data_IF_598274591370
#
_entry.id   IF_598274591370
#
_cell.length_a   1.000
_cell.length_b   1.000
_cell.length_c   1.000
_cell.angle_alpha   90.00
_cell.angle_beta   90.00
_cell.angle_gamma   90.00
#
_symmetry.space_group_name_H-M   'P 1'
#
loop_
_entity.id
_entity.type
_entity.pdbx_description
1 polymer ?
#
# COMPACT_ATOMS: atom_id res chain seq x y z
N UNK A 1 -39.90 1.41 -16.37
CA UNK A 1 -39.24 2.72 -15.48
C UNK A 1 -37.79 2.44 -14.64
N UNK A 2 -37.04 1.66 -14.95
CA UNK A 2 -36.01 1.66 -13.91
C UNK A 2 -34.67 1.67 -14.76
N UNK A 3 -34.50 1.51 -16.27
CA UNK A 3 -33.13 1.03 -17.03
C UNK A 3 -32.98 2.99 -16.97
N UNK A 4 -33.79 3.84 -17.09
CA UNK A 4 -33.42 5.29 -17.80
C UNK A 4 -33.13 5.79 -16.82
N UNK A 5 -33.48 5.69 -15.17
CA UNK A 5 -33.00 5.95 -13.94
C UNK A 5 -30.79 5.70 -13.80
N UNK A 6 -30.20 4.94 -14.48
CA UNK A 6 -29.02 4.78 -14.20
C UNK A 6 -28.11 5.18 -15.17
N UNK A 7 -28.73 5.55 -16.43
CA UNK A 7 -27.64 6.03 -17.55
C UNK A 7 -27.90 7.99 -16.87
N UNK A 8 -28.72 8.63 -15.83
CA UNK A 8 -28.37 9.82 -15.64
C UNK A 8 -27.47 10.08 -14.20
N UNK A 9 -27.08 8.92 -13.86
CA UNK A 9 -26.25 8.88 -12.55
C UNK A 9 -24.62 8.73 -13.40
N UNK A 10 -24.61 7.71 -14.59
CA UNK A 10 -23.44 7.60 -15.37
C UNK A 10 -23.28 9.27 -16.52
N UNK A 11 -23.92 10.04 -16.60
CA UNK A 11 -23.65 10.64 -17.34
C UNK A 11 -23.03 12.47 -16.42
N UNK A 12 -23.41 12.31 -15.23
CA UNK A 12 -23.13 13.23 -14.26
C UNK A 12 -21.75 13.25 -13.59
N UNK A 13 -21.31 12.28 -13.84
CA UNK A 13 -19.73 11.75 -13.31
C UNK A 13 -18.98 12.08 -14.12
N UNK A 14 -19.55 12.39 -15.77
CA UNK A 14 -18.35 12.63 -16.66
C UNK A 14 -18.14 13.99 -17.05
N UNK A 15 -19.24 14.88 -16.51
CA UNK A 15 -19.49 16.57 -16.55
C UNK A 15 -18.16 16.92 -15.19
N UNK A 16 -17.66 16.84 -14.68
CA UNK A 16 -17.11 17.42 -13.47
C UNK A 16 -15.85 17.39 -13.47
N UNK A 17 -15.30 16.67 -14.72
CA UNK A 17 -13.76 16.49 -15.10
C UNK A 17 -13.45 18.14 -16.08
N UNK A 18 -13.77 18.86 -15.96
CA UNK A 18 -13.95 20.30 -16.82
C UNK A 18 -14.29 21.23 -15.38
N UNK A 19 -13.48 21.31 -13.91
CA UNK A 19 -13.27 22.25 -13.57
C UNK A 19 -11.86 22.57 -13.01
N UNK A 20 -10.57 22.33 -13.93
CA UNK A 20 -9.13 22.40 -13.77
C UNK A 20 -8.98 24.36 -13.63
N UNK A 21 -8.23 24.40 -12.71
CA UNK A 21 -7.30 25.51 -11.96
C UNK A 21 -8.70 26.69 -11.75
N UNK A 22 -8.49 26.08 -10.24
CA UNK A 22 -8.90 27.11 -8.75
C UNK A 22 -8.38 26.60 -7.55
N UNK A 23 -7.24 27.15 -7.55
CA UNK A 23 -7.40 26.72 -5.53
C UNK A 23 -7.95 27.43 -4.69
N UNK A 24 -8.88 26.19 -4.45
CA UNK A 24 -9.46 26.33 -2.84
C UNK A 24 -9.08 24.97 -2.22
N UNK A 25 -8.83 25.52 -0.98
CA UNK A 25 -8.09 24.10 -0.10
C UNK A 25 -9.50 23.66 0.60
N UNK A 26 -10.12 22.78 0.08
CA UNK A 26 -11.06 22.43 1.03
C UNK A 26 -10.80 21.14 1.99
N UNK A 27 -11.22 22.07 3.52
CA UNK A 27 -11.07 21.17 4.55
C UNK A 27 -12.31 20.62 4.78
N UNK A 28 -12.02 19.08 5.34
CA UNK A 28 -12.84 18.18 6.04
C UNK A 28 -13.95 18.59 6.41
N UNK A 29 -16.01 18.89 6.55
CA UNK A 29 -16.69 19.99 7.02
C UNK A 29 -16.70 19.31 8.19
N UNK A 30 -16.93 17.38 7.63
CA UNK A 30 -16.94 16.86 9.51
C UNK A 30 -15.93 16.54 10.42
N UNK A 31 -14.94 17.09 10.47
CA UNK A 31 -13.86 17.00 11.01
C UNK A 31 -13.80 18.52 12.18
N UNK A 32 -14.94 19.19 11.69
CA UNK A 32 -15.16 20.41 12.26
C UNK A 32 -16.91 20.94 12.80
N UNK A 33 -17.17 19.81 13.00
CA UNK A 33 -18.85 19.84 13.71
C UNK A 33 -18.70 20.39 14.86
N UNK A 34 -18.66 21.59 15.12
CA UNK A 34 -19.11 22.91 16.40
C UNK A 34 -20.79 22.35 17.12
N UNK A 35 -20.75 21.96 18.40
CA UNK A 35 -21.47 22.46 18.96
C UNK A 35 -22.27 23.90 19.24
N UNK A 36 -23.57 23.77 18.15
CA UNK A 36 -24.51 25.13 17.70
C UNK A 36 -24.65 25.90 19.59
N UNK A 37 -24.01 27.07 19.40
CA UNK A 37 -24.61 27.96 20.24
C UNK A 37 -23.54 27.67 21.80
N UNK A 38 -22.72 27.09 21.53
CA UNK A 38 -21.51 27.10 22.71
C UNK A 38 -20.32 28.40 21.83
N UNK A 39 -19.46 28.88 22.98
CA UNK A 39 -18.60 29.88 22.69
C UNK A 39 -17.00 29.05 22.32
N UNK A 40 -16.46 29.16 21.66
CA UNK A 40 -15.26 28.67 21.08
C UNK A 40 -14.66 29.60 21.15
N UNK A 41 -13.23 28.63 21.80
CA UNK A 41 -11.80 29.59 21.67
C UNK A 41 -10.57 29.24 20.83
N UNK A 42 -10.11 29.92 20.25
CA UNK A 42 -8.76 29.56 19.40
C UNK A 42 -7.83 29.84 19.79
N UNK A 43 -6.77 29.05 20.43
CA UNK A 43 -5.77 29.62 20.65
C UNK A 43 -4.83 29.23 19.13
N UNK A 44 -3.89 30.32 19.03
CA UNK A 44 -2.75 30.57 18.16
C UNK A 44 -1.13 30.21 19.26
N UNK A 45 -0.97 28.90 18.55
CA UNK A 45 0.47 28.89 19.41
C UNK A 45 1.37 29.11 17.80
N UNK A 46 2.97 29.18 19.05
CA UNK A 46 4.05 29.15 17.93
C UNK A 46 4.85 28.07 18.15
N UNK A 47 5.77 28.03 16.91
CA UNK A 47 6.96 26.78 16.95
C UNK A 47 7.08 25.96 18.07
N UNK A 48 7.05 26.82 19.56
CA UNK A 48 7.02 25.92 21.28
C UNK A 48 5.89 25.85 21.58
N UNK A 49 5.15 25.56 21.13
CA UNK A 49 4.07 25.55 21.52
C UNK A 49 3.35 26.69 22.53
N UNK A 50 3.86 28.17 22.70
CA UNK A 50 3.43 28.51 23.36
C UNK A 50 2.24 29.42 22.86
N UNK A 51 1.47 30.05 23.39
CA UNK A 51 -0.08 30.57 23.12
C UNK A 51 0.51 32.39 23.17
N UNK A 52 0.29 32.38 21.45
CA UNK A 52 0.94 33.63 21.15
C UNK A 52 -0.72 34.85 21.45
N UNK A 53 -1.71 34.32 20.61
CA UNK A 53 -2.74 34.87 20.48
C UNK A 53 -4.00 33.79 20.81
N UNK A 54 -5.18 34.26 21.99
CA UNK A 54 -6.71 33.97 21.97
C UNK A 54 -7.85 34.79 21.52
N UNK A 55 -8.18 33.45 20.63
CA UNK A 55 -9.97 34.68 19.95
C UNK A 55 -10.96 33.72 20.78
N UNK A 56 -11.77 34.64 21.37
CA UNK A 56 -12.96 33.97 21.70
C UNK A 56 -14.09 34.39 20.67
N UNK A 57 -14.92 33.53 20.51
CA UNK A 57 -15.66 33.52 19.73
C UNK A 57 -17.70 32.78 19.87
N UNK A 58 -18.63 33.68 20.02
CA UNK A 58 -19.56 33.54 20.19
C UNK A 58 -20.27 32.89 18.97
N UNK A 59 -20.15 31.81 18.84
CA UNK A 59 -20.89 31.06 17.81
C UNK A 59 -22.18 31.52 17.13
N UNK A 60 -23.54 32.27 18.02
CA UNK A 60 -24.12 32.39 18.10
C UNK A 60 -24.26 34.31 17.05
N UNK A 61 -22.97 34.42 17.12
CA UNK A 61 -23.07 35.79 16.29
C UNK A 61 -22.51 35.86 15.13
N UNK A 62 -21.45 34.88 15.66
CA UNK A 62 -20.03 34.94 14.71
C UNK A 62 -20.57 34.00 13.64
N UNK A 63 -21.32 34.12 11.86
CA UNK A 63 -21.16 33.34 11.34
C UNK A 63 -19.80 32.80 10.39
N UNK A 64 -18.95 33.72 10.40
CA UNK A 64 -17.46 33.79 9.42
C UNK A 64 -16.70 34.44 10.34
N UNK A 65 -15.55 33.71 10.51
CA UNK A 65 -14.20 34.29 11.28
C UNK A 65 -12.99 33.95 10.11
N UNK A 66 -12.46 35.45 9.71
CA UNK A 66 -10.88 35.11 9.10
C UNK A 66 -9.80 35.59 10.10
N UNK A 67 -8.82 34.61 9.74
CA UNK A 67 -7.81 35.00 10.82
C UNK A 67 -6.38 35.27 9.88
N UNK A 68 -5.97 36.62 10.59
CA UNK A 68 -5.17 37.04 9.66
C UNK A 68 -3.95 36.46 10.08
N UNK A 69 -2.94 35.51 9.48
CA UNK A 69 -1.80 35.15 10.32
C UNK A 69 -0.54 35.54 9.64
N UNK A 70 0.69 35.58 10.34
CA UNK A 70 1.68 36.46 9.99
C UNK A 70 2.82 35.48 8.67
N UNK A 71 2.78 36.08 7.52
CA UNK A 71 3.77 35.13 6.97
C UNK A 71 4.94 34.76 6.99
N UNK A 72 5.45 33.73 7.20
CA UNK A 72 6.83 33.17 7.11
C UNK A 72 6.75 32.04 8.62
N UNK A 73 5.63 32.07 9.38
CA UNK A 73 5.98 31.30 10.33
C UNK A 73 5.05 29.83 10.16
N UNK A 74 5.37 29.32 11.11
CA UNK A 74 4.21 28.10 11.36
C UNK A 74 3.29 28.17 12.88
N UNK A 75 2.40 28.04 12.74
CA UNK A 75 1.36 27.99 13.90
C UNK A 75 0.89 27.07 13.93
N UNK A 76 0.43 26.56 15.25
CA UNK A 76 -0.80 25.80 15.48
C UNK A 76 -2.38 26.43 15.54
N UNK A 77 -3.09 26.05 15.64
CA UNK A 77 -4.26 26.30 16.01
C UNK A 77 -5.05 25.16 16.66
N UNK A 78 -4.92 25.38 18.22
CA UNK A 78 -5.91 24.49 19.30
C UNK A 78 -7.34 25.41 19.10
N UNK A 79 -8.42 24.08 18.96
CA UNK A 79 -9.46 24.82 19.55
C UNK A 79 -10.29 24.13 20.72
N UNK A 80 -10.77 25.01 21.27
CA UNK A 80 -11.15 24.30 22.79
C UNK A 80 -12.94 25.02 22.45
N UNK A 81 -13.89 23.88 23.10
CA UNK A 81 -14.43 23.93 22.94
C UNK A 81 -15.63 23.61 24.22
N UNK A 82 -15.93 23.96 25.16
CA UNK A 82 -16.25 23.11 26.81
C UNK A 82 -16.81 24.53 27.50
N UNK A 83 -17.99 24.32 28.44
CA UNK A 83 -18.49 25.59 29.34
C UNK A 83 -17.94 25.54 30.78
N UNK A 84 -16.93 25.03 30.72
CA UNK A 84 -16.70 24.36 32.49
C UNK A 84 -15.41 25.96 32.85
N UNK A 85 -15.56 25.89 34.51
CA UNK A 85 -14.54 26.88 35.11
C UNK A 85 -13.45 26.46 34.54
N UNK A 86 -12.86 25.13 34.54
CA UNK A 86 -11.49 24.61 34.16
C UNK A 86 -11.04 25.36 32.86
N UNK A 87 -11.93 25.01 31.98
CA UNK A 87 -11.02 26.45 30.74
C UNK A 87 -10.23 27.32 30.71
N UNK A 88 -11.36 28.31 32.01
CA UNK A 88 -10.04 29.46 32.53
C UNK A 88 -8.88 29.01 33.21
N UNK A 89 -8.77 28.07 34.12
CA UNK A 89 -7.76 28.18 34.48
C UNK A 89 -7.02 27.17 33.64
N UNK A 90 -7.37 26.29 33.09
CA UNK A 90 -6.61 25.61 31.60
C UNK A 90 -5.35 26.67 31.03
N UNK A 91 -6.25 27.78 30.51
CA UNK A 91 -5.88 28.85 29.74
C UNK A 91 -4.93 29.55 30.66
N UNK A 92 -5.27 30.08 31.99
CA UNK A 92 -4.25 30.39 33.36
C UNK A 92 -3.10 29.24 33.52
N UNK A 93 -3.41 28.35 33.39
CA UNK A 93 -2.25 27.62 33.55
C UNK A 93 -1.19 27.45 32.40
N UNK A 94 -1.62 27.73 31.37
CA UNK A 94 -0.86 27.58 30.07
C UNK A 94 -0.24 28.91 29.71
N UNK A 95 -1.10 29.78 30.16
CA UNK A 95 -0.20 31.71 29.99
C UNK A 95 1.05 31.33 31.14
N UNK A 96 0.99 30.56 32.23
CA UNK A 96 1.94 30.73 33.73
C UNK A 96 3.04 30.00 33.48
N UNK A 97 3.05 28.66 33.11
CA UNK A 97 3.72 27.66 32.76
C UNK A 97 5.17 27.94 31.70
N UNK A 98 6.03 28.13 32.35
CA UNK A 98 6.97 28.57 31.23
C UNK A 98 7.31 26.42 31.52
N UNK A 99 6.89 25.63 30.31
CA UNK A 99 6.81 24.46 29.82
C UNK A 99 8.53 23.81 30.49
N UNK A 100 9.56 24.30 30.66
CA UNK A 100 10.51 23.81 30.63
C UNK A 100 10.92 22.78 32.22
N UNK A 101 10.41 23.97 33.56
CA UNK A 101 10.73 23.67 34.87
C UNK A 101 9.51 22.76 35.51
N UNK A 102 8.39 21.69 35.13
CA UNK A 102 7.86 20.82 35.50
C UNK A 102 8.35 19.25 34.82
N UNK A 103 9.05 19.01 33.96
CA UNK A 103 9.64 18.06 33.18
C UNK A 103 10.68 17.21 33.59
N UNK A 104 11.29 18.08 34.62
CA UNK A 104 12.89 17.74 35.37
C UNK A 104 12.44 16.74 37.02
N UNK A 105 11.33 17.38 37.26
CA UNK A 105 10.77 16.58 39.00
C UNK A 105 10.09 15.44 38.56
N UNK A 106 9.20 15.41 37.85
CA UNK A 106 8.38 14.17 37.57
C UNK A 106 8.84 12.59 37.19
N UNK A 107 10.07 12.94 36.61
CA UNK A 107 10.93 11.93 36.13
C UNK A 107 11.00 10.54 37.14
N UNK A 108 11.11 11.16 38.72
CA UNK A 108 11.13 9.92 39.87
C UNK A 108 10.15 8.84 39.92
N UNK A 109 8.88 9.54 39.78
CA UNK A 109 7.55 9.46 40.19
C UNK A 109 6.30 8.36 39.49
N UNK A 110 6.49 8.53 38.22
CA UNK A 110 5.63 8.60 37.23
C UNK A 110 6.52 7.09 36.52
N UNK A 111 7.57 6.40 37.08
CA UNK A 111 7.50 4.85 36.74
C UNK A 111 6.23 4.04 35.94
N UNK A 112 5.12 4.13 36.04
CA UNK A 112 4.31 3.42 35.35
C UNK A 112 2.65 4.33 35.23
N UNK A 113 2.54 3.98 33.99
CA UNK A 113 1.27 4.85 33.44
C UNK A 113 2.02 5.83 32.87
N UNK A 114 2.29 6.56 31.77
CA UNK A 114 1.04 6.15 30.43
C UNK A 114 2.39 5.79 29.20
N UNK A 115 1.82 4.91 28.42
CA UNK A 115 2.52 4.54 27.22
C UNK A 115 3.18 5.56 26.44
N UNK A 116 4.56 5.63 26.15
CA UNK A 116 5.17 6.23 25.22
C UNK A 116 4.99 5.44 23.78
N UNK A 117 4.26 6.47 23.30
CA UNK A 117 3.95 5.84 21.84
C UNK A 117 4.85 6.39 20.99
N UNK A 118 6.45 5.57 21.34
CA UNK A 118 7.21 5.84 20.70
C UNK A 118 6.53 5.14 19.15
N UNK A 119 5.75 5.26 18.49
CA UNK A 119 5.15 5.03 16.45
C UNK A 119 6.90 4.89 16.34
N UNK A 120 7.54 3.73 16.99
CA UNK A 120 8.43 3.14 16.10
C UNK A 120 7.74 2.77 14.71
N UNK A 121 7.42 3.01 13.88
CA UNK A 121 6.43 2.23 12.58
C UNK A 121 7.67 1.69 12.06
N UNK A 122 7.02 -0.22 12.07
CA UNK A 122 8.00 -1.35 11.59
C UNK A 122 8.53 -0.43 10.20
N UNK A 123 10.19 -0.76 9.96
CA UNK A 123 10.04 -1.01 8.16
C UNK A 123 9.54 -1.16 7.44
N UNK A 124 8.54 -2.06 7.74
CA UNK A 124 7.09 -2.74 7.33
C UNK A 124 5.91 -1.35 7.06
N UNK A 125 6.19 -0.92 8.04
CA UNK A 125 4.83 0.33 8.11
C UNK A 125 5.42 1.40 7.08
N UNK A 126 6.85 1.53 7.52
CA UNK A 126 7.38 3.01 6.71
C UNK A 126 7.79 2.78 5.09
N UNK A 127 7.23 1.21 5.09
CA UNK A 127 7.52 1.22 3.35
C UNK A 127 6.15 1.53 2.37
N UNK A 128 5.28 1.16 3.12
CA UNK A 128 3.82 1.78 2.57
C UNK A 128 3.22 3.16 2.24
N UNK A 129 3.98 3.78 4.05
CA UNK A 129 3.28 5.22 4.17
C UNK A 129 3.92 6.14 2.94
N UNK A 130 4.62 5.57 2.10
CA UNK A 130 5.14 6.55 1.40
C UNK A 130 4.65 6.73 0.15
N UNK A 131 3.62 6.04 -0.04
CA UNK A 131 3.05 5.94 -1.67
C UNK A 131 1.12 6.09 -1.42
N UNK A 132 1.19 7.27 -1.00
CA UNK A 132 -0.29 7.99 -0.63
C UNK A 132 -0.91 7.92 -2.19
N UNK A 133 -0.23 8.07 -3.10
CA UNK A 133 -0.85 8.29 -4.63
C UNK A 133 -2.17 7.26 -4.76
N UNK A 134 -2.07 5.91 -4.52
CA UNK A 134 -3.37 5.20 -4.27
C UNK A 134 -4.61 5.36 -2.93
N UNK A 135 -4.13 5.83 -1.57
CA UNK A 135 -4.96 5.78 -0.46
C UNK A 135 -5.92 6.88 -0.24
N UNK A 136 -5.14 8.56 -0.70
CA UNK A 136 -6.38 9.58 -0.37
C UNK A 136 -7.50 9.49 -1.03
N UNK A 137 -7.50 9.00 -2.54
CA UNK A 137 -8.98 9.14 -3.06
C UNK A 137 -10.11 7.97 -3.07
N UNK A 138 -9.18 6.27 -2.79
CA UNK A 138 -10.17 5.23 -2.43
C UNK A 138 -9.77 4.43 -1.96
N UNK A 139 -9.06 5.10 -1.07
CA UNK A 139 -8.76 4.18 0.32
C UNK A 139 -7.44 2.91 0.10
N UNK A 140 -7.14 2.55 -1.52
CA UNK A 140 -6.37 1.93 -2.13
C UNK A 140 -4.76 1.57 -1.17
N UNK A 141 -4.35 0.76 -1.03
CA UNK A 141 -2.46 0.60 -0.26
C UNK A 141 -1.81 -0.55 -1.57
N UNK A 142 -0.42 -0.35 -1.68
CA UNK A 142 -0.15 -0.89 -2.20
C UNK A 142 -0.39 -2.33 -1.67
N UNK A 143 -0.22 -2.92 -2.70
CA UNK A 143 -0.23 -5.12 -1.96
C UNK A 143 1.36 -5.79 -2.21
N UNK A 144 2.02 -5.33 -3.43
CA UNK A 144 3.27 -5.75 -4.01
C UNK A 144 3.81 -3.95 -4.99
N UNK A 145 4.95 -4.20 -5.41
CA UNK A 145 5.61 -3.63 -6.23
C UNK A 145 4.44 -3.26 -7.67
N UNK A 146 4.51 -1.94 -7.83
CA UNK A 146 3.49 -1.13 -8.92
C UNK A 146 4.79 -0.90 -9.95
N UNK A 147 5.23 -1.40 -10.44
CA UNK A 147 5.93 -0.62 -11.90
C UNK A 147 5.60 -0.36 -12.96
N UNK A 148 6.67 -0.31 -14.04
CA UNK A 148 6.49 -0.10 -15.36
C UNK A 148 8.36 -0.56 -16.23
N UNK A 149 8.51 -1.26 -17.03
CA UNK A 149 9.57 -1.84 -17.48
C UNK A 149 9.78 -1.39 -18.81
N UNK A 150 9.90 -0.76 -19.60
CA UNK A 150 9.30 -0.30 -20.91
C UNK A 150 10.52 -1.35 -21.51
N UNK A 151 11.73 -1.25 -21.26
CA UNK A 151 12.74 -2.76 -21.69
C UNK A 151 12.85 -3.94 -20.40
N UNK A 152 12.46 -5.03 -20.70
CA UNK A 152 12.23 -6.09 -20.66
C UNK A 152 12.40 -7.04 -21.81
N UNK A 153 13.52 -7.84 -21.55
CA UNK A 153 14.69 -8.25 -22.58
C UNK A 153 15.10 -9.62 -21.93
N UNK A 154 13.92 -10.48 -23.04
CA UNK A 154 14.26 -12.16 -22.76
C UNK A 154 15.98 -12.48 -23.20
N UNK A 155 16.99 -13.29 -22.80
CA UNK A 155 17.87 -14.10 -23.26
C UNK A 155 17.73 -14.66 -24.41
N UNK A 156 16.44 -15.53 -24.63
CA UNK A 156 16.41 -16.65 -25.37
C UNK A 156 14.71 -15.97 -26.33
N UNK A 157 14.34 -15.95 -27.47
CA UNK A 157 13.26 -15.91 -27.85
C UNK A 157 12.16 -17.08 -27.32
N UNK A 158 11.29 -16.60 -26.81
CA UNK A 158 10.27 -17.24 -25.69
C UNK A 158 8.57 -17.87 -26.88
N UNK A 159 8.50 -18.71 -26.55
CA UNK A 159 7.17 -19.10 -28.27
C UNK A 159 6.54 -18.77 -28.37
N UNK A 160 5.51 -17.79 -27.55
CA UNK A 160 4.95 -16.85 -27.74
C UNK A 160 5.31 -15.49 -28.05
N UNK A 161 6.59 -15.33 -28.26
CA UNK A 161 6.94 -13.67 -28.02
C UNK A 161 7.68 -13.54 -29.20
N UNK A 162 7.04 -12.42 -30.40
CA UNK A 162 7.58 -12.14 -31.35
C UNK A 162 9.12 -11.71 -31.44
N UNK A 163 9.32 -10.37 -30.45
CA UNK A 163 10.07 -9.61 -30.08
C UNK A 163 11.00 -10.36 -28.70
N UNK A 164 12.32 -10.20 -28.53
CA UNK A 164 13.08 -10.74 -27.08
C UNK A 164 12.71 -9.28 -26.30
N UNK A 165 12.84 -8.27 -26.86
CA UNK A 165 12.16 -7.21 -25.92
C UNK A 165 10.77 -6.72 -25.88
N UNK A 166 9.93 -6.53 -24.75
CA UNK A 166 8.19 -6.21 -24.30
C UNK A 166 8.67 -5.14 -23.33
N UNK A 167 7.36 -4.90 -23.11
CA UNK A 167 7.42 -3.70 -22.18
C UNK A 167 6.91 -4.38 -20.97
N UNK A 168 7.22 -4.65 -19.80
CA UNK A 168 6.40 -5.39 -18.55
C UNK A 168 6.04 -4.16 -17.76
N UNK A 169 4.65 -4.31 -16.99
CA UNK A 169 3.95 -4.03 -15.88
C UNK A 169 3.33 -4.55 -14.66
N UNK A 170 3.59 -3.96 -13.64
CA UNK A 170 2.79 -4.90 -12.45
C UNK A 170 1.68 -3.39 -11.75
N UNK A 171 0.44 -3.61 -11.83
CA UNK A 171 -0.36 -2.95 -11.15
C UNK A 171 -0.88 -3.45 -9.22
N UNK A 172 -0.24 -3.57 -8.47
CA UNK A 172 -0.96 -4.32 -7.21
C UNK A 172 -1.11 -3.17 -6.36
N UNK A 173 -2.99 -3.47 -6.16
CA UNK A 173 -3.73 -2.62 -4.85
C UNK A 173 -3.82 -4.03 -4.03
N UNK A 174 -4.05 -3.36 -2.76
CA UNK A 174 -5.24 -3.92 -1.61
C UNK A 174 -6.30 -2.91 -1.42
N UNK A 175 -6.89 -3.54 -0.64
CA UNK A 175 -7.39 -2.40 0.39
C UNK A 175 -8.24 -3.35 1.84
N UNK A 176 -8.18 -2.76 2.74
CA UNK A 176 -8.75 -3.58 4.02
C UNK A 176 -9.92 -3.30 4.02
N UNK A 177 -10.98 -4.41 3.90
CA UNK A 177 -12.64 -4.25 4.30
C UNK A 177 -12.76 -3.88 5.41
N UNK A 178 -12.69 -4.99 6.44
CA UNK A 178 -13.06 -4.76 7.49
C UNK A 178 -11.42 -4.94 8.36
N UNK A 179 -11.64 -3.82 9.33
CA UNK A 179 -10.53 -4.37 10.89
C UNK A 179 -11.44 -4.69 11.82
N UNK A 180 -10.25 -5.62 12.47
CA UNK A 180 -10.57 -6.12 14.07
C UNK A 180 -11.69 -6.72 13.92
N UNK A 181 -11.63 -8.23 12.74
CA UNK A 181 -13.47 -8.61 12.13
C UNK A 181 -13.95 -9.43 13.61
N UNK A 182 -12.82 -10.39 14.17
CA UNK A 182 -13.54 -10.75 15.30
C UNK A 182 -12.62 -11.10 16.44
N UNK A 183 -11.15 -10.52 16.15
CA UNK A 183 -10.36 -10.43 17.08
C UNK A 183 -9.33 -9.50 17.10
N UNK A 184 -8.87 -8.57 18.03
CA UNK A 184 -8.09 -7.48 17.71
C UNK A 184 -6.47 -7.70 16.77
N UNK A 185 -6.40 -6.50 15.82
CA UNK A 185 -5.58 -6.56 14.56
C UNK A 185 -5.84 -7.66 13.63
N UNK A 186 -6.78 -8.37 14.03
CA UNK A 186 -7.02 -9.17 12.43
C UNK A 186 -7.61 -8.56 11.54
N UNK A 187 -7.22 -8.08 10.24
CA UNK A 187 -7.79 -7.47 9.40
C UNK A 187 -8.11 -8.14 7.96
N UNK A 188 -9.23 -7.93 7.36
CA UNK A 188 -9.58 -8.59 6.23
C UNK A 188 -9.52 -7.37 4.97
N UNK A 189 -8.31 -8.45 3.69
CA UNK A 189 -7.95 -7.44 3.09
C UNK A 189 -9.12 -8.02 1.80
N UNK A 190 -9.11 -6.77 0.83
CA UNK A 190 -9.03 -7.62 -0.83
C UNK A 190 -7.55 -7.05 -1.34
N UNK A 191 -7.26 -7.53 -2.28
CA UNK A 191 -5.74 -7.39 -2.72
C UNK A 191 -6.49 -7.74 -4.59
N UNK A 192 -5.52 -7.41 -5.15
CA UNK A 192 -5.67 -7.26 -6.58
C UNK A 192 -4.04 -6.97 -7.49
N UNK A 193 -3.57 -8.11 -8.26
CA UNK A 193 -2.04 -8.00 -8.40
C UNK A 193 -2.60 -8.16 -10.37
N UNK A 194 -2.18 -7.29 -11.02
CA UNK A 194 -2.01 -7.44 -12.53
C UNK A 194 -1.02 -7.17 -13.32
N UNK A 195 -0.07 -8.43 -13.85
CA UNK A 195 0.88 -8.63 -14.59
C UNK A 195 1.22 -8.49 -16.04
N UNK A 196 1.38 -7.71 -16.62
CA UNK A 196 1.10 -7.74 -18.29
C UNK A 196 2.73 -7.83 -18.91
N UNK A 197 2.72 -8.18 -20.10
CA UNK A 197 3.78 -8.67 -21.04
C UNK A 197 2.93 -8.29 -22.51
N UNK A 198 3.46 -6.91 -22.88
CA UNK A 198 3.63 -6.35 -23.97
C UNK A 198 4.40 -6.02 -25.14
N UNK A 199 3.96 -6.53 -26.05
CA UNK A 199 4.83 -6.71 -27.17
C UNK A 199 5.26 -4.95 -28.09
N UNK A 200 5.66 -3.97 -27.14
CA UNK A 200 5.41 -2.88 -27.57
C UNK A 200 6.21 -2.30 -28.88
N UNK A 201 7.16 -3.03 -29.22
CA UNK A 201 8.32 -2.92 -30.09
C UNK A 201 7.86 -4.17 -31.62
N UNK A 202 6.71 -4.80 -31.48
CA UNK A 202 6.27 -5.59 -32.81
C UNK A 202 5.30 -4.96 -33.68
N UNK A 203 5.70 -3.95 -34.15
CA UNK A 203 5.57 -2.84 -35.01
C UNK A 203 4.62 -3.50 -36.13
N UNK A 204 4.92 -4.79 -36.67
CA UNK A 204 4.44 -5.90 -38.07
C UNK A 204 2.74 -6.82 -37.48
N UNK A 205 2.75 -6.99 -35.91
CA UNK A 205 1.32 -7.07 -35.44
C UNK A 205 0.45 -6.54 -34.55
N UNK A 206 0.70 -5.24 -35.01
CA UNK A 206 0.35 -4.19 -33.91
C UNK A 206 0.61 -4.22 -32.18
N UNK A 207 1.35 -4.29 -32.00
CA UNK A 207 2.46 -4.39 -30.87
C UNK A 207 0.80 -5.26 -29.64
N UNK A 208 1.08 -6.18 -29.82
CA UNK A 208 0.18 -6.86 -28.71
C UNK A 208 0.43 -7.49 -27.84
N UNK A 209 -0.49 -7.19 -26.44
CA UNK A 209 0.10 -8.00 -25.08
C UNK A 209 -0.35 -9.23 -25.30
N UNK A 210 0.95 -9.68 -25.00
CA UNK A 210 1.52 -11.26 -25.07
C UNK A 210 0.98 -11.99 -24.01
N UNK A 211 0.54 -11.45 -23.08
CA UNK A 211 0.20 -12.16 -21.61
C UNK A 211 0.07 -11.03 -20.53
N UNK A 212 -1.40 -11.72 -20.47
CA UNK A 212 -1.71 -10.60 -18.73
C UNK A 212 -2.16 -11.49 -17.66
N UNK A 213 -1.46 -11.16 -16.58
CA UNK A 213 -2.35 -12.07 -15.64
C UNK A 213 -2.50 -11.56 -14.56
N UNK A 214 -3.65 -11.98 -14.13
CA UNK A 214 -4.68 -11.78 -13.16
C UNK A 214 -5.24 -12.11 -11.91
N UNK A 215 -4.64 -11.45 -10.51
CA UNK A 215 -4.33 -12.13 -9.26
C UNK A 215 -4.93 -11.71 -8.34
N UNK A 216 -6.53 -11.63 -8.55
CA UNK A 216 -7.27 -11.53 -6.98
C UNK A 216 -6.88 -12.29 -5.70
N UNK A 217 -7.04 -11.89 -5.02
CA UNK A 217 -6.95 -12.48 -3.22
C UNK A 217 -7.69 -11.70 -2.38
N UNK A 218 -8.15 -12.53 -1.51
CA UNK A 218 -8.95 -12.43 -0.10
C UNK A 218 -8.25 -12.64 0.90
N UNK A 219 -7.79 -11.88 1.88
CA UNK A 219 -7.17 -12.87 2.65
C UNK A 219 -7.16 -11.88 4.41
N UNK A 220 -6.88 -12.96 5.29
CA UNK A 220 -7.08 -12.01 6.60
C UNK A 220 -5.48 -11.87 6.97
N UNK A 221 -5.38 -10.95 7.80
CA UNK A 221 -4.30 -10.65 8.23
C UNK A 221 -4.26 -10.24 9.44
N UNK A 222 -3.02 -11.09 10.49
CA UNK A 222 -2.94 -10.75 11.61
C UNK A 222 -1.95 -10.34 12.29
N UNK A 223 -1.69 -9.70 13.03
CA UNK A 223 -0.10 -8.50 13.38
C UNK A 223 -0.08 -9.51 15.34
N UNK A 224 1.24 -10.08 15.21
CA UNK A 224 1.49 -10.96 16.27
C UNK A 224 2.01 -10.25 17.59
N UNK A 225 1.68 -9.39 17.60
CA UNK A 225 2.29 -7.62 18.63
C UNK A 225 1.91 -8.57 20.12
N UNK A 226 0.90 -9.45 20.02
CA UNK A 226 0.67 -10.41 21.81
C UNK A 226 1.07 -11.54 21.93
N UNK A 227 1.99 -11.77 20.89
CA UNK A 227 2.95 -13.31 21.18
C UNK A 227 4.05 -13.55 20.95
N UNK A 228 5.19 -14.20 21.29
CA UNK A 228 6.40 -14.10 21.10
C UNK A 228 6.37 -15.47 19.86
N UNK A 229 6.26 -14.59 18.76
CA UNK A 229 6.33 -15.42 17.55
C UNK A 229 7.70 -15.04 16.61
N UNK A 230 7.69 -16.07 15.65
CA UNK A 230 9.24 -15.49 15.03
C UNK A 230 8.68 -14.24 13.82
N UNK A 231 7.50 -14.66 13.58
CA UNK A 231 6.74 -13.71 12.35
C UNK A 231 6.19 -12.83 12.76
N UNK A 232 6.17 -11.13 12.73
CA UNK A 232 5.58 -10.06 13.22
C UNK A 232 3.91 -9.60 12.43
N UNK A 233 4.00 -10.69 11.38
CA UNK A 233 2.59 -10.48 10.69
C UNK A 233 2.49 -11.97 10.07
N UNK A 234 1.14 -12.44 9.94
CA UNK A 234 0.65 -13.63 9.68
C UNK A 234 -0.34 -13.21 8.77
N UNK A 235 -0.42 -13.59 7.31
CA UNK A 235 -1.28 -13.40 6.12
C UNK A 235 -3.09 -15.39 6.11
N UNK A 236 -3.30 -14.97 5.55
CA UNK A 236 -3.93 -16.12 5.42
C UNK A 236 -5.28 -16.24 4.25
N UNK A 237 -5.28 -16.96 3.15
CA UNK A 237 -6.31 -16.35 2.78
C UNK A 237 -6.17 -17.09 1.33
N UNK A 238 -7.24 -16.78 0.24
CA UNK A 238 -7.73 -17.65 -0.97
C UNK A 238 -7.11 -16.42 -2.23
N UNK A 239 -6.54 -16.98 -2.97
CA UNK A 239 -5.63 -16.82 -4.51
C UNK A 239 -6.31 -17.11 -5.63
N UNK A 240 -6.53 -16.60 -6.41
CA UNK A 240 -7.03 -16.96 -7.95
C UNK A 240 -6.10 -16.64 -8.45
N UNK A 241 -5.96 -17.06 -9.69
CA UNK A 241 -4.42 -16.29 -10.57
C UNK A 241 -4.94 -17.04 -12.06
N UNK A 242 -5.40 -16.36 -13.02
CA UNK A 242 -5.62 -17.07 -14.40
C UNK A 242 -5.11 -15.76 -15.26
N UNK A 243 -4.88 -16.04 -16.74
CA UNK A 243 -4.45 -15.12 -17.66
C UNK A 243 -5.71 -15.01 -18.41
N UNK A 244 -6.99 -14.73 -18.08
CA UNK A 244 -8.07 -14.78 -19.08
C UNK A 244 -8.20 -14.82 -20.86
N UNK A 245 -7.16 -16.06 -21.13
CA UNK A 245 -7.17 -16.63 -22.20
C UNK A 245 -8.27 -17.50 -22.47
N UNK A 246 -8.15 -18.24 -23.94
CA UNK A 246 -9.12 -19.07 -24.58
C UNK A 246 -8.87 -20.04 -24.46
N UNK A 247 -9.72 -21.26 -24.52
CA UNK A 247 -9.43 -22.52 -24.76
C UNK A 247 -8.28 -23.15 -24.34
N UNK A 248 -7.28 -22.85 -25.53
CA UNK A 248 -5.67 -23.44 -26.36
C UNK A 248 -4.82 -22.34 -24.94
N UNK A 249 -5.01 -21.37 -24.60
CA UNK A 249 -4.07 -20.51 -24.08
C UNK A 249 -4.81 -20.21 -22.71
N UNK A 250 -5.77 -20.65 -22.48
CA UNK A 250 -6.45 -20.97 -20.72
C UNK A 250 -5.55 -21.08 -19.83
N UNK A 251 -4.71 -20.63 -18.84
CA UNK A 251 -4.58 -21.26 -17.71
C UNK A 251 -4.46 -20.53 -16.69
N UNK A 252 -5.15 -21.16 -15.60
CA UNK A 252 -5.77 -20.79 -14.45
C UNK A 252 -5.36 -21.82 -12.94
N UNK A 253 -5.50 -21.12 -11.87
CA UNK A 253 -4.99 -21.96 -10.83
C UNK A 253 -5.88 -21.24 -9.49
N UNK A 254 -6.33 -22.25 -8.39
CA UNK A 254 -6.39 -21.42 -6.73
C UNK A 254 -6.02 -22.00 -6.01
N UNK A 255 -5.37 -21.38 -4.81
CA UNK A 255 -4.37 -21.32 -3.88
C UNK A 255 -5.05 -20.77 -2.74
N UNK A 256 -4.91 -21.96 -1.49
CA UNK A 256 -4.77 -21.78 -0.13
C UNK A 256 -3.15 -21.38 0.01
N UNK A 257 -2.72 -20.11 0.98
CA UNK A 257 -2.52 -19.80 1.19
C UNK A 257 -1.97 -19.41 3.09
N UNK A 258 -0.81 -19.57 3.36
CA UNK A 258 -0.35 -19.01 4.63
C UNK A 258 1.24 -17.93 4.24
N UNK A 259 0.96 -17.15 5.26
CA UNK A 259 2.53 -16.31 4.72
C UNK A 259 2.68 -15.57 6.26
N UNK A 260 4.00 -16.19 6.72
CA UNK A 260 4.49 -15.22 7.96
C UNK A 260 5.50 -14.52 7.39
N UNK A 261 5.75 -13.08 7.48
CA UNK A 261 6.29 -11.70 7.83
C UNK A 261 7.17 -11.69 9.08
N UNK A 262 8.46 -11.77 8.49
CA UNK A 262 9.70 -11.23 9.33
C UNK A 262 9.88 -9.84 9.35
N UNK A 263 10.49 -8.75 9.89
CA UNK A 263 11.52 -7.83 9.71
C UNK A 263 11.93 -7.41 11.12
N UNK A 264 13.01 -6.98 10.62
CA UNK A 264 14.08 -6.61 11.51
C UNK A 264 14.76 -5.37 11.12
N UNK A 265 14.84 -3.92 11.89
CA UNK A 265 15.72 -2.92 11.23
C UNK A 265 15.13 -2.95 9.81
N UNK A 266 16.38 -2.78 9.21
CA UNK A 266 16.21 -2.59 7.17
C UNK A 266 15.79 -3.87 6.82
N UNK A 267 15.52 -4.99 7.15
CA UNK A 267 15.62 -6.10 6.92
C UNK A 267 13.89 -7.01 6.72
N UNK A 268 13.74 -7.44 5.75
CA UNK A 268 12.00 -7.86 5.59
C UNK A 268 12.23 -9.64 5.08
N UNK A 269 11.40 -10.72 5.85
CA UNK A 269 11.35 -11.78 5.34
C UNK A 269 10.12 -12.12 5.36
N UNK A 270 9.65 -12.76 4.19
CA UNK A 270 8.35 -12.92 3.49
C UNK A 270 8.84 -15.08 3.68
N UNK A 271 7.71 -15.72 4.07
CA UNK A 271 7.64 -17.16 3.97
C UNK A 271 6.56 -17.25 3.77
N UNK A 272 5.54 -17.86 2.16
CA UNK A 272 5.10 -18.27 2.22
C UNK A 272 4.74 -19.60 1.62
N UNK A 273 3.66 -20.32 1.74
CA UNK A 273 3.57 -21.69 1.53
C UNK A 273 2.30 -21.70 0.55
N UNK A 274 1.73 -22.37 0.19
CA UNK A 274 0.49 -22.48 -0.64
C UNK A 274 0.14 -24.32 -1.15
N UNK A 275 -1.07 -24.14 -0.74
CA UNK A 275 -1.96 -25.72 -1.13
C UNK A 275 -2.96 -24.91 -2.45
N UNK A 276 -2.74 -25.93 -3.80
CA UNK A 276 -3.07 -25.57 -4.82
C UNK A 276 -4.85 -26.20 -4.56
N UNK A 277 -5.62 -25.46 -4.48
CA UNK A 277 -6.84 -26.29 -4.83
C UNK A 277 -7.58 -27.54 -6.00
N UNK A 278 -7.47 -28.49 -6.10
CA UNK A 278 -7.76 -29.58 -7.30
C UNK A 278 -8.69 -29.16 -7.90
N UNK A 279 -8.25 -28.98 -9.25
CA UNK A 279 -9.57 -28.80 -10.49
C UNK A 279 -9.76 -30.21 -10.92
N UNK A 280 -11.30 -30.26 -11.69
CA UNK A 280 -11.30 -31.99 -12.23
C UNK A 280 -10.61 -31.71 -13.44
N UNK A 281 -9.98 -32.87 -13.72
CA UNK A 281 -8.87 -33.30 -14.86
C UNK A 281 -9.36 -32.70 -16.45
N UNK A 282 -10.31 -32.69 -16.40
CA UNK A 282 -10.73 -31.89 -18.04
C UNK A 282 -11.51 -30.51 -18.04
N UNK A 283 -11.01 -30.21 -17.19
CA UNK A 283 -11.33 -28.46 -17.05
C UNK A 283 -10.37 -27.83 -16.06
N UNK A 284 -8.45 -28.70 -16.13
CA UNK A 284 -7.79 -27.77 -15.25
C UNK A 284 -6.62 -27.84 -16.63
N UNK A 285 -6.23 -26.20 -16.70
CA UNK A 285 -5.70 -25.56 -17.71
C UNK A 285 -4.25 -25.99 -17.65
N UNK A 286 -3.43 -26.66 -16.53
CA UNK A 286 -2.26 -26.53 -16.06
C UNK A 286 -1.67 -27.43 -14.80
N UNK A 287 -2.05 -29.30 -15.20
CA UNK A 287 -2.21 -30.29 -14.34
C UNK A 287 -0.49 -30.27 -13.29
N UNK A 288 0.26 -29.92 -14.13
CA UNK A 288 1.17 -30.23 -13.74
C UNK A 288 1.83 -28.45 -13.23
N UNK A 289 1.16 -27.71 -13.17
CA UNK A 289 2.08 -26.51 -12.47
C UNK A 289 2.61 -26.38 -11.35
N UNK A 290 2.18 -27.18 -9.95
CA UNK A 290 3.06 -26.99 -9.27
C UNK A 290 4.78 -27.98 -9.35
N UNK A 291 4.98 -28.84 -10.36
CA UNK A 291 5.87 -29.21 -10.74
C UNK A 291 6.94 -28.28 -11.06
N UNK A 292 6.29 -27.24 -11.18
CA UNK A 292 7.40 -26.21 -12.01
C UNK A 292 7.14 -24.66 -11.08
N UNK A 293 6.09 -24.11 -10.16
CA UNK A 293 6.31 -23.45 -9.55
C UNK A 293 6.40 -23.79 -7.58
N UNK A 294 6.17 -24.81 -7.49
CA UNK A 294 6.17 -25.31 -6.30
C UNK A 294 5.00 -25.12 -5.87
N UNK A 295 5.34 -25.42 -3.49
CA UNK A 295 4.67 -25.05 -3.19
C UNK A 295 4.54 -23.92 -2.03
N UNK A 296 5.78 -23.00 -2.28
CA UNK A 296 5.82 -22.34 -1.72
C UNK A 296 6.76 -20.95 -2.63
N UNK A 297 6.96 -19.93 -1.57
CA UNK A 297 7.88 -18.83 -2.05
C UNK A 297 8.83 -18.28 -0.97
N UNK A 298 10.08 -18.26 -0.67
CA UNK A 298 11.30 -17.21 0.41
C UNK A 298 11.10 -15.92 -0.33
N UNK A 299 10.68 -14.80 0.07
CA UNK A 299 11.14 -13.51 -0.15
C UNK A 299 11.87 -12.97 0.81
N UNK A 300 13.04 -12.15 0.12
CA UNK A 300 14.01 -11.20 1.33
C UNK A 300 14.40 -9.87 0.92
N UNK A 301 14.24 -8.61 1.42
CA UNK A 301 14.53 -7.75 1.40
C UNK A 301 15.29 -6.80 2.12
N UNK A 302 16.21 -5.67 1.52
CA UNK A 302 17.03 -5.48 2.52
C UNK A 302 16.94 -3.67 1.73
N UNK A 303 16.98 -2.89 2.91
CA UNK A 303 17.27 -1.19 2.34
C UNK A 303 18.43 -0.68 3.16
N UNK A 304 19.38 -0.45 2.17
CA UNK A 304 21.06 -0.01 2.48
C UNK A 304 20.72 1.45 2.17
N UNK A 305 20.19 2.57 2.94
CA UNK A 305 20.07 3.65 2.49
C UNK A 305 18.97 4.14 1.84
N UNK A 306 19.68 4.25 0.18
CA UNK A 306 18.52 3.98 -0.47
C UNK A 306 18.79 3.54 -1.60
N UNK A 307 19.15 2.48 -1.40
CA UNK A 307 18.95 1.27 -2.20
C UNK A 307 18.29 -0.05 -1.55
N UNK A 308 17.50 -0.47 -2.41
CA UNK A 308 16.15 -1.40 -1.84
C UNK A 308 16.86 -2.95 -2.99
N UNK A 309 17.52 -3.62 -2.34
CA UNK A 309 17.17 -4.98 -2.98
C UNK A 309 16.46 -5.67 -2.39
N UNK A 310 15.20 -6.91 -3.28
CA UNK A 310 14.92 -8.09 -3.11
C UNK A 310 15.06 -9.35 -3.79
N UNK A 311 15.20 -10.58 -3.13
CA UNK A 311 15.19 -11.36 -4.27
C UNK A 311 13.98 -12.17 -3.39
N UNK A 312 12.91 -13.33 -4.78
CA UNK A 312 12.32 -14.01 -4.36
C UNK A 312 12.92 -15.28 -4.86
N UNK A 313 12.83 -16.16 -3.88
CA UNK A 313 13.13 -17.69 -4.57
C UNK A 313 11.79 -18.44 -4.28
N UNK A 314 11.87 -19.31 -5.83
CA UNK A 314 10.73 -20.86 -5.36
C UNK A 314 11.40 -21.87 -6.01
N UNK A 315 11.45 -22.81 -5.57
CA UNK A 315 11.47 -24.39 -5.78
C UNK A 315 10.35 -25.11 -5.60
N UNK A 316 10.28 -25.99 -6.53
CA UNK A 316 9.16 -26.84 -6.23
C UNK A 316 9.49 -28.26 -5.32
N UNK A 317 10.83 -28.43 -5.11
CA UNK A 317 11.04 -29.32 -3.97
C UNK A 317 11.30 -30.55 -4.71
N UNK A 318 10.72 -31.07 -5.96
CA UNK A 318 11.19 -32.69 -6.16
C UNK A 318 12.47 -32.85 -6.93
N UNK A 319 12.42 -34.23 -6.75
CA UNK A 319 13.51 -34.87 -7.62
C UNK A 319 14.13 -33.93 -8.83
N UNK A 320 12.95 -33.40 -9.97
CA UNK A 320 13.68 -32.40 -10.93
C UNK A 320 13.76 -31.43 -10.84
N UNK A 321 13.79 -30.80 -9.52
CA UNK A 321 14.45 -29.27 -8.99
C UNK A 321 14.38 -27.89 -9.85
N UNK A 322 12.63 -28.23 -10.32
CA UNK A 322 12.42 -26.77 -10.76
C UNK A 322 12.14 -25.96 -10.02
N UNK A 323 12.49 -24.22 -10.59
CA UNK A 323 12.52 -23.21 -9.43
C UNK A 323 12.27 -21.98 -9.90
N UNK A 324 12.14 -20.63 -9.74
CA UNK A 324 13.00 -19.32 -10.13
C UNK A 324 13.44 -18.71 -9.23
N UNK A 325 14.30 -17.75 -9.70
CA UNK A 325 14.72 -16.48 -9.26
C UNK A 325 14.02 -15.10 -9.61
N UNK A 326 13.67 -14.30 -8.80
CA UNK A 326 13.47 -12.97 -9.21
C UNK A 326 14.41 -11.91 -8.03
N UNK A 327 15.56 -10.94 -8.72
CA UNK A 327 16.34 -10.16 -7.86
C UNK A 327 15.52 -8.70 -8.67
N UNK A 328 15.24 -7.89 -7.49
CA UNK A 328 14.55 -6.31 -8.17
C UNK A 328 15.91 -5.89 -7.13
N UNK A 329 16.03 -4.20 -7.81
CA UNK A 329 17.23 -3.52 -7.43
C UNK A 329 16.52 -1.80 -7.75
N UNK A 330 16.19 -1.22 -6.46
CA UNK A 330 15.52 -0.13 -6.89
C UNK A 330 16.66 0.87 -6.11
N UNK A 331 16.31 2.50 -6.58
CA UNK A 331 16.93 3.42 -6.34
C UNK A 331 16.42 4.56 -6.50
N UNK A 332 15.92 5.63 -5.36
CA UNK A 332 15.39 6.79 -5.37
C UNK A 332 15.53 7.95 -6.67
N UNK A 333 14.80 8.51 -8.01
CA UNK A 333 14.96 9.48 -8.83
C UNK A 333 14.27 10.53 -8.49
N UNK A 334 13.34 10.83 -7.89
CA UNK A 334 12.72 11.97 -8.03
C UNK A 334 11.20 11.65 -7.12
N UNK A 335 10.76 12.08 -6.33
CA UNK A 335 9.73 11.86 -5.11
C UNK A 335 9.46 10.48 -5.05
N UNK A 336 8.27 9.67 -5.58
CA UNK A 336 7.44 8.51 -5.27
C UNK A 336 8.07 7.85 -6.71
N UNK A 337 8.53 8.27 -7.63
CA UNK A 337 9.60 7.40 -8.94
C UNK A 337 10.80 7.07 -8.44
N UNK A 338 11.23 5.39 -8.61
CA UNK A 338 12.45 5.01 -8.15
C UNK A 338 12.92 4.42 -9.30
N UNK A 339 14.37 4.55 -9.66
CA UNK A 339 14.83 3.52 -11.13
C UNK A 339 14.80 2.33 -10.28
N UNK A 340 14.22 1.59 -11.39
CA UNK A 340 14.06 -0.06 -11.30
C UNK A 340 14.59 -1.43 -12.05
N UNK A 341 15.38 -1.89 -11.50
CA UNK A 341 15.89 -3.36 -12.35
C UNK A 341 15.59 -4.64 -11.98
N UNK A 342 15.30 -5.65 -12.80
CA UNK A 342 14.83 -6.28 -12.70
C UNK A 342 15.63 -7.81 -13.24
N UNK A 343 16.06 -8.90 -12.67
CA UNK A 343 16.59 -10.12 -13.13
C UNK A 343 15.23 -11.38 -12.97
N UNK A 344 15.12 -11.88 -13.79
CA UNK A 344 14.24 -13.22 -13.58
C UNK A 344 15.09 -14.31 -13.93
N UNK A 345 15.13 -15.28 -13.63
CA UNK A 345 15.26 -16.47 -14.06
C UNK A 345 14.84 -17.72 -13.49
N UNK A 346 14.30 -18.62 -14.82
CA UNK A 346 13.81 -20.05 -14.14
C UNK A 346 11.97 -20.08 -14.41
N UNK A 347 11.08 -20.64 -14.11
CA UNK A 347 9.97 -21.11 -14.72
C UNK A 347 9.11 -20.31 -13.99
N UNK A 348 7.41 -19.91 -14.73
CA UNK A 348 6.31 -19.58 -14.13
C UNK A 348 6.85 -17.62 -14.03
N UNK A 349 7.45 -17.13 -14.84
CA UNK A 349 7.31 -15.54 -14.55
C UNK A 349 5.92 -15.06 -15.26
N UNK A 350 5.09 -15.75 -16.09
CA UNK A 350 4.14 -15.74 -16.22
C UNK A 350 2.89 -17.14 -16.33
N UNK A 351 1.61 -16.93 -16.05
CA UNK A 351 0.94 -18.11 -16.31
C UNK A 351 0.77 -18.63 -17.68
N UNK A 352 1.44 -18.31 -18.66
CA UNK A 352 1.38 -18.65 -20.51
C UNK A 352 2.99 -19.52 -20.37
N UNK A 353 3.96 -19.28 -19.97
CA UNK A 353 5.06 -19.43 -19.67
C UNK A 353 5.48 -20.29 -18.21
N UNK A 354 4.50 -20.92 -17.62
CA UNK A 354 4.46 -21.49 -16.28
C UNK A 354 5.74 -22.84 -16.65
N UNK A 355 5.67 -23.46 -17.97
CA UNK A 355 6.60 -24.55 -17.75
C UNK A 355 7.91 -24.42 -18.94
N UNK A 356 8.41 -22.72 -19.02
CA UNK A 356 9.08 -22.77 -19.66
C UNK A 356 10.44 -22.19 -19.10
N UNK A 357 11.37 -22.31 -18.73
CA UNK A 357 12.29 -21.41 -18.65
C UNK A 357 13.02 -20.46 -18.84
N UNK A 358 13.23 -19.04 -18.26
CA UNK A 358 13.44 -17.93 -18.93
C UNK A 358 14.33 -17.43 -18.46
N UNK A 359 14.59 -16.51 -19.11
CA UNK A 359 16.16 -15.15 -18.22
C UNK A 359 15.73 -13.89 -19.04
N UNK A 360 15.64 -13.11 -17.88
CA UNK A 360 15.33 -12.12 -18.52
C UNK A 360 15.48 -10.77 -17.56
N UNK A 361 16.22 -9.79 -18.30
CA UNK A 361 16.45 -8.24 -17.78
C UNK A 361 15.74 -6.75 -18.01
N UNK A 362 15.12 -6.28 -16.99
CA UNK A 362 14.56 -5.68 -17.06
C UNK A 362 15.16 -3.99 -16.50
N UNK A 363 14.50 -3.01 -16.94
CA UNK A 363 15.10 -1.73 -16.73
C UNK A 363 13.60 -0.57 -16.88
N UNK A 364 13.34 0.52 -15.71
CA UNK A 364 12.22 1.34 -15.94
C UNK A 364 12.19 1.73 -14.38
N UNK A 365 10.82 1.96 -14.00
CA UNK A 365 10.28 2.80 -12.85
C UNK A 365 9.77 2.27 -12.27
N UNK A 366 9.47 2.11 -10.67
CA UNK A 366 8.92 1.32 -9.61
C UNK A 366 8.63 3.03 -9.20
N UNK A 367 7.08 2.56 -8.77
CA UNK A 367 6.25 3.26 -8.16
C UNK A 367 5.59 3.66 -6.49
N UNK A 368 5.95 2.44 -6.08
CA UNK A 368 6.24 2.65 -4.75
C UNK A 368 7.22 1.47 -4.29
N UNK A 369 7.72 1.60 -2.80
CA UNK A 369 8.72 0.69 -1.91
C UNK A 369 7.82 0.93 -0.97
#
# INVERSE_FOLDING_TARGET
MFVVKLIKILFLFLASLIDLLGEQINIDEESFKFQPNKNVKFLILDNNMKIREIIDINTQQTKKLDLILPNNENFYITILQDDSQDMTELVESLKNNNLEDKISRDKNSLANSSAVEINQKTAYEGYFERNRFFSEFLGFEPDKFNYILPFNVSHNKEPKQSKKVEAKFQISIKKRLYSNLFVKDLDLYFAYTQRSFWQLYDNKNSRPFRESNYEPALYLSYLTKEYPLFFHRIDVGYVHQSNGGNLLNSRSWDRLFIKGTYSKDNFVMGLKAWYRIPEKIEKDDNPDITNYLGFGELSLGYLYSKHLLTLSIRNNLKYSNKGAILVDYSYPIYKNFYLYLQYFNGYGESLSDYNNSINRFGIGVLLNR
#
